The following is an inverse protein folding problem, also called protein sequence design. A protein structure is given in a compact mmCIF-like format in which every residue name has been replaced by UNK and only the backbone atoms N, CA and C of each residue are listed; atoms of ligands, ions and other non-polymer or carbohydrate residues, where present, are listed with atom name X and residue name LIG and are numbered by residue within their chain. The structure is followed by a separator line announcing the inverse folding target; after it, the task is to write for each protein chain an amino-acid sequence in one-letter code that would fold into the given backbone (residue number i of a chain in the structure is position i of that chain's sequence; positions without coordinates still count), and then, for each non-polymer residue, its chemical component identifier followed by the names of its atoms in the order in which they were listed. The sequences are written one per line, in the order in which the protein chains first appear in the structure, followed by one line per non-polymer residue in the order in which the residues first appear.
data_IF_563224927985
#
_entry.id   IF_563224927985
#
_cell.length_a   1.000
_cell.length_b   1.000
_cell.length_c   1.000
_cell.angle_alpha   90.00
_cell.angle_beta   90.00
_cell.angle_gamma   90.00
#
_symmetry.space_group_name_H-M   'P 1'
#
loop_
_entity.id
_entity.type
_entity.pdbx_description
1 polymer ?
#
# COMPACT_ATOMS: atom_id res chain seq x y z
N UNK A 1 13.69 -6.29 91.54
CA UNK A 1 12.28 -6.18 90.81
C UNK A 1 12.60 -4.74 90.42
N UNK A 2 12.55 -4.49 88.55
CA UNK A 2 11.49 -4.95 88.13
C UNK A 2 11.97 -4.48 86.49
N UNK A 3 12.67 -5.63 85.43
CA UNK A 3 12.59 -5.41 84.42
C UNK A 3 11.23 -5.09 83.57
N UNK A 4 11.27 -4.23 83.11
CA UNK A 4 10.21 -3.73 82.14
C UNK A 4 10.85 -4.34 80.98
N UNK A 5 10.17 -5.43 80.15
CA UNK A 5 9.97 -5.86 79.08
C UNK A 5 8.64 -5.08 78.42
N UNK A 6 9.28 -4.27 77.47
CA UNK A 6 8.37 -3.80 76.13
C UNK A 6 8.26 -4.70 75.12
N UNK A 7 7.48 -5.65 75.71
CA UNK A 7 6.86 -6.25 74.25
C UNK A 7 6.10 -5.40 73.50
N UNK A 8 6.64 -5.01 72.20
CA UNK A 8 6.24 -4.12 71.10
C UNK A 8 5.25 -5.61 70.94
N UNK A 9 3.97 -5.16 71.13
CA UNK A 9 2.95 -5.90 70.42
C UNK A 9 2.83 -4.69 69.27
N UNK A 10 3.30 -5.82 67.53
CA UNK A 10 2.75 -5.41 66.83
C UNK A 10 1.63 -6.10 66.21
N UNK A 11 0.72 -4.51 66.36
CA UNK A 11 -0.81 -4.79 65.78
C UNK A 11 -1.17 -5.33 64.08
N UNK A 12 -0.59 -6.30 64.08
CA UNK A 12 -1.00 -6.85 62.64
C UNK A 12 -2.69 -6.63 62.22
N UNK A 13 -2.70 -5.34 62.29
CA UNK A 13 -4.61 -4.73 61.66
C UNK A 13 -4.26 -5.77 60.08
N UNK A 14 -4.90 -6.78 60.03
CA UNK A 14 -5.05 -7.58 58.63
C UNK A 14 -6.01 -6.84 57.43
N UNK A 15 -6.51 -6.55 56.42
CA UNK A 15 -7.61 -6.29 56.09
C UNK A 15 -9.13 -6.64 55.94
N UNK A 16 -9.52 -5.94 56.16
CA UNK A 16 -10.78 -6.50 56.01
C UNK A 16 -11.18 -6.93 54.96
N UNK A 17 -12.45 -8.46 54.61
CA UNK A 17 -12.56 -9.11 53.69
C UNK A 17 -13.27 -8.15 52.99
N UNK A 18 -13.77 -6.86 53.35
CA UNK A 18 -14.52 -6.00 52.22
C UNK A 18 -13.92 -5.41 51.49
N UNK A 19 -12.66 -4.93 52.53
CA UNK A 19 -11.43 -3.74 52.06
C UNK A 19 -11.00 -4.55 50.97
N UNK A 20 -10.40 -5.66 51.15
CA UNK A 20 -10.34 -6.79 49.69
C UNK A 20 -10.97 -6.83 48.71
N UNK A 21 -12.33 -6.97 49.04
CA UNK A 21 -13.29 -7.13 47.44
C UNK A 21 -13.52 -5.96 47.08
N UNK A 22 -12.97 -4.90 47.64
CA UNK A 22 -13.66 -3.28 46.99
C UNK A 22 -12.25 -2.88 46.50
N UNK A 23 -11.56 -3.40 46.58
CA UNK A 23 -9.57 -3.27 46.36
C UNK A 23 -9.65 -4.25 45.06
N UNK A 24 -9.88 -5.30 45.06
CA UNK A 24 -9.91 -6.02 43.82
C UNK A 24 -11.33 -5.53 42.56
N UNK A 25 -12.24 -5.04 43.30
CA UNK A 25 -13.50 -4.81 42.55
C UNK A 25 -13.01 -3.67 41.03
N UNK A 26 -12.04 -2.51 42.23
CA UNK A 26 -11.91 -1.01 41.76
C UNK A 26 -10.92 -1.50 40.62
N UNK A 27 -9.59 -2.45 41.31
CA UNK A 27 -8.87 -2.45 40.17
C UNK A 27 -9.24 -3.58 39.07
N UNK A 28 -10.08 -4.61 39.05
CA UNK A 28 -10.86 -5.31 38.07
C UNK A 28 -11.17 -3.95 36.95
N UNK A 29 -12.11 -3.04 37.51
CA UNK A 29 -12.88 -1.99 36.66
C UNK A 29 -11.64 -1.45 36.09
N UNK A 30 -10.62 -0.74 36.70
CA UNK A 30 -9.18 -0.49 35.94
C UNK A 30 -8.77 -1.37 34.68
N UNK A 31 -8.71 -2.41 35.16
CA UNK A 31 -7.68 -3.25 34.14
C UNK A 31 -8.95 -3.55 33.01
N UNK A 32 -10.19 -4.03 33.14
CA UNK A 32 -10.61 -3.83 32.37
C UNK A 32 -10.80 -3.13 31.12
N UNK A 33 -10.74 -1.34 31.58
CA UNK A 33 -10.40 -0.54 30.64
C UNK A 33 -9.56 -0.25 29.94
N UNK A 34 -8.02 -0.35 30.62
CA UNK A 34 -7.05 -0.85 30.51
C UNK A 34 -6.82 -1.96 29.09
N UNK A 35 -7.46 -2.99 29.37
CA UNK A 35 -7.43 -4.04 28.25
C UNK A 35 -8.11 -3.93 26.87
N UNK A 36 -8.81 -2.89 26.98
CA UNK A 36 -9.61 -2.24 25.95
C UNK A 36 -9.08 -1.68 25.54
N UNK A 37 -7.86 -0.17 25.79
CA UNK A 37 -7.15 0.36 25.30
C UNK A 37 -6.08 -0.17 24.70
N UNK A 38 -5.52 -1.47 24.96
CA UNK A 38 -4.40 -1.83 24.62
C UNK A 38 -4.91 -3.06 23.29
N UNK A 39 -5.98 -3.80 23.12
CA UNK A 39 -6.37 -4.05 21.95
C UNK A 39 -6.74 -3.21 20.82
N UNK A 40 -7.14 -1.88 20.88
CA UNK A 40 -7.33 -1.02 19.88
C UNK A 40 -5.95 -0.79 19.36
N UNK A 41 -5.01 -0.47 20.48
CA UNK A 41 -3.94 0.10 20.12
C UNK A 41 -3.05 -0.88 19.34
N UNK A 42 -3.12 -2.50 19.32
CA UNK A 42 -2.60 -3.41 18.91
C UNK A 42 -3.44 -3.38 17.30
N UNK A 43 -4.46 -3.77 17.43
CA UNK A 43 -5.50 -3.18 16.14
C UNK A 43 -4.54 -1.70 15.51
N UNK A 44 -4.13 -0.86 15.29
CA UNK A 44 -4.02 0.70 14.94
C UNK A 44 -2.28 0.05 14.62
N UNK A 45 -1.23 -0.69 15.45
CA UNK A 45 -0.08 -0.88 15.56
C UNK A 45 -0.07 -1.81 14.02
N UNK A 46 -0.86 -3.04 13.85
CA UNK A 46 -1.06 -4.11 12.86
C UNK A 46 -1.69 -3.36 11.90
N UNK A 47 -2.55 -2.75 11.63
CA UNK A 47 -3.20 -1.58 10.36
C UNK A 47 -2.06 -0.81 9.85
N UNK A 48 -1.02 0.20 10.72
CA UNK A 48 0.19 0.78 10.14
C UNK A 48 1.02 0.22 9.45
N UNK A 49 1.36 -1.11 9.96
CA UNK A 49 2.50 -2.24 9.74
C UNK A 49 2.20 -2.54 8.22
N UNK A 50 0.84 -3.01 7.94
CA UNK A 50 0.24 -3.73 6.84
C UNK A 50 0.67 -2.05 5.29
N UNK A 51 -0.11 -1.03 6.03
CA UNK A 51 0.17 -0.19 5.18
C UNK A 51 1.43 0.16 5.25
N UNK A 52 2.66 -0.08 5.75
CA UNK A 52 3.83 0.35 5.73
C UNK A 52 4.33 -0.34 4.59
N UNK A 53 3.89 -1.75 4.86
CA UNK A 53 4.52 -2.44 3.81
C UNK A 53 3.92 -2.70 2.67
N UNK A 54 2.51 -1.99 2.17
CA UNK A 54 1.84 -1.73 0.95
C UNK A 54 2.83 -0.87 0.29
N UNK A 55 3.27 0.67 0.93
CA UNK A 55 3.72 1.87 0.69
C UNK A 55 4.91 1.55 -0.24
N UNK A 56 5.98 0.33 0.64
CA UNK A 56 7.43 0.09 0.14
C UNK A 56 7.24 -0.96 -0.63
N UNK A 57 6.15 -1.91 -0.81
CA UNK A 57 5.93 -2.43 -1.78
C UNK A 57 5.41 -1.89 -3.44
N UNK A 58 4.69 -0.62 -3.10
CA UNK A 58 4.03 0.37 -4.24
C UNK A 58 5.89 1.15 -4.48
N UNK A 59 6.32 1.48 -3.71
CA UNK A 59 7.66 2.13 -4.48
C UNK A 59 8.19 0.93 -5.01
N UNK A 60 8.70 -0.07 -4.57
CA UNK A 60 9.60 -1.22 -5.43
C UNK A 60 9.04 -1.68 -6.96
N UNK A 61 7.47 -1.45 -6.50
CA UNK A 61 6.71 -1.57 -8.16
C UNK A 61 7.42 -0.58 -9.03
N UNK A 62 6.79 0.76 -8.37
CA UNK A 62 7.07 2.03 -9.07
C UNK A 62 8.37 2.05 -9.76
N UNK A 63 9.70 2.15 -8.96
CA UNK A 63 10.70 1.53 -9.01
C UNK A 63 11.10 0.63 -10.37
N UNK A 64 10.80 -0.57 -10.76
CA UNK A 64 10.87 -1.47 -11.48
C UNK A 64 10.37 -0.92 -12.38
N UNK A 65 9.27 -0.07 -12.40
CA UNK A 65 8.48 0.34 -13.48
C UNK A 65 9.22 1.94 -14.02
N UNK A 66 9.79 2.43 -13.65
CA UNK A 66 10.58 3.72 -13.98
C UNK A 66 11.95 2.82 -14.24
N UNK A 67 12.47 1.35 -14.59
CA UNK A 67 13.86 1.23 -14.81
C UNK A 67 13.20 0.23 -15.91
N UNK A 68 11.97 -0.43 -16.92
CA UNK A 68 12.20 -0.76 -18.29
C UNK A 68 12.47 0.50 -19.70
N UNK A 69 12.54 -0.46 -20.47
CA UNK A 69 12.65 0.75 -21.50
C UNK A 69 11.35 1.33 -22.20
N UNK A 70 11.81 2.78 -21.75
CA UNK A 70 10.51 3.84 -21.47
C UNK A 70 9.76 3.17 -23.52
N UNK A 71 10.61 3.08 -24.29
CA UNK A 71 10.41 3.15 -26.02
C UNK A 71 9.14 1.51 -25.97
N UNK A 72 9.69 0.75 -25.66
CA UNK A 72 9.22 -0.68 -25.24
C UNK A 72 8.21 -0.39 -24.46
N UNK A 73 8.19 0.21 -23.37
CA UNK A 73 7.04 0.21 -22.32
C UNK A 73 5.63 1.02 -23.10
N UNK A 74 6.00 2.26 -24.06
CA UNK A 74 5.09 2.91 -24.80
C UNK A 74 4.47 2.61 -25.69
N UNK A 75 5.06 1.70 -26.60
CA UNK A 75 5.11 1.00 -27.83
C UNK A 75 3.73 -0.10 -27.01
N UNK A 76 4.32 -1.15 -25.94
CA UNK A 76 3.27 -1.85 -25.15
C UNK A 76 1.84 -1.09 -24.92
N UNK A 77 1.50 -0.07 -24.36
CA UNK A 77 0.79 0.82 -24.20
C UNK A 77 0.07 0.99 -25.03
N UNK A 78 0.73 1.47 -26.05
CA UNK A 78 -0.21 1.90 -27.17
C UNK A 78 -0.60 1.00 -28.50
N UNK A 79 0.33 -0.33 -28.17
CA UNK A 79 -0.55 -1.34 -28.97
C UNK A 79 -1.96 -2.15 -27.99
N UNK A 80 -1.67 -2.17 -26.53
CA UNK A 80 -3.12 -2.89 -25.78
C UNK A 80 -4.23 -1.53 -25.79
N UNK A 81 -3.54 -0.25 -25.98
CA UNK A 81 -5.19 0.66 -25.90
C UNK A 81 -5.85 0.73 -27.90
N UNK A 82 -5.25 0.21 -28.68
CA UNK A 82 -5.66 0.22 -30.40
C UNK A 82 -6.48 -1.13 -30.25
N UNK A 83 -6.23 -2.03 -28.93
CA UNK A 83 -6.74 -3.31 -28.95
C UNK A 83 -8.38 -3.38 -28.49
N UNK A 84 -8.33 -2.71 -27.64
CA UNK A 84 -9.37 -2.24 -26.40
C UNK A 84 -10.11 -1.27 -26.35
N UNK A 85 -11.54 -1.67 -26.08
CA UNK A 85 -12.92 -0.84 -25.98
C UNK A 85 -11.99 0.37 -24.90
N UNK A 86 -11.96 1.55 -25.52
CA UNK A 86 -11.84 3.03 -24.89
C UNK A 86 -11.67 3.05 -23.71
N UNK A 87 -10.72 2.70 -23.07
CA UNK A 87 -10.12 2.56 -21.96
C UNK A 87 -8.70 3.79 -21.71
N UNK A 88 -8.54 4.75 -21.28
CA UNK A 88 -7.82 5.53 -21.23
C UNK A 88 -6.35 5.33 -20.42
N UNK A 89 -6.33 3.87 -20.02
CA UNK A 89 -5.18 3.25 -19.59
C UNK A 89 -5.16 1.79 -19.48
N UNK A 90 -3.91 1.16 -19.66
CA UNK A 90 -3.41 -0.14 -19.26
C UNK A 90 -3.50 -0.47 -17.60
N UNK A 91 -4.51 -1.37 -17.52
CA UNK A 91 -4.30 -2.12 -16.38
C UNK A 91 -3.25 -3.43 -16.41
N UNK A 92 -2.22 -3.35 -15.42
CA UNK A 92 -1.20 -4.75 -14.87
C UNK A 92 -1.22 -4.95 -13.92
N UNK A 93 -1.02 -6.16 -13.98
CA UNK A 93 -0.56 -7.05 -12.53
C UNK A 93 0.81 -8.23 -12.67
N UNK A 94 1.08 -8.69 -11.81
CA UNK A 94 2.30 -9.58 -11.23
C UNK A 94 1.88 -10.60 -12.98
N UNK A 95 0.84 -11.24 -13.57
CA UNK A 95 0.69 -12.34 -14.60
C UNK A 95 0.72 -11.30 -15.66
N UNK A 96 1.12 -10.13 -15.99
CA UNK A 96 1.39 -9.40 -17.55
C UNK A 96 2.47 -9.84 -17.70
N UNK A 97 3.71 -10.09 -16.40
CA UNK A 97 5.06 -10.41 -16.67
C UNK A 97 5.13 -11.63 -17.69
N UNK A 98 4.38 -12.42 -17.76
CA UNK A 98 3.86 -13.35 -18.60
C UNK A 98 3.50 -12.67 -20.22
N UNK A 99 2.73 -11.97 -20.63
CA UNK A 99 2.53 -11.68 -21.36
C UNK A 99 3.13 -11.25 -22.63
N UNK A 100 2.94 -11.64 -23.51
CA UNK A 100 3.86 -11.67 -25.05
C UNK A 100 3.84 -9.88 -25.30
N UNK A 101 5.08 -9.45 -25.54
CA UNK A 101 5.36 -7.98 -26.21
C UNK A 101 5.51 -7.27 -24.84
N UNK A 102 5.21 -7.52 -23.50
CA UNK A 102 5.63 -6.72 -22.05
C UNK A 102 7.03 -6.42 -22.07
N UNK A 103 7.51 -5.66 -21.88
CA UNK A 103 9.09 -5.30 -21.41
C UNK A 103 9.55 -5.81 -20.41
N UNK A 104 10.19 -6.43 -20.08
CA UNK A 104 11.11 -7.10 -19.16
C UNK A 104 12.79 -6.40 -18.67
N UNK A 105 13.10 -6.54 -17.85
CA UNK A 105 14.54 -6.01 -17.22
C UNK A 105 15.65 -6.90 -17.87
N UNK A 106 16.42 -6.18 -18.55
CA UNK A 106 17.42 -7.70 -18.91
C UNK A 106 16.86 -8.46 -20.54
N UNK A 107 15.74 -7.69 -20.88
CA UNK A 107 15.41 -7.98 -22.39
C UNK A 107 15.06 -9.66 -22.47
N UNK A 108 15.24 -10.39 -23.69
CA UNK A 108 14.61 -11.27 -24.09
C UNK A 108 16.33 -12.44 -23.68
N UNK A 109 17.11 -12.48 -22.81
CA UNK A 109 17.87 -13.11 -22.77
C UNK A 109 17.59 -13.61 -21.28
N UNK A 110 17.31 -15.01 -21.49
CA UNK A 110 17.27 -15.67 -20.19
C UNK A 110 15.79 -14.84 -19.96
N UNK A 111 14.75 -15.19 -20.72
CA UNK A 111 13.43 -15.04 -20.34
C UNK A 111 12.89 -15.50 -19.39
N UNK A 112 12.71 -16.32 -19.06
CA UNK A 112 12.80 -17.26 -17.76
C UNK A 112 13.10 -16.40 -16.61
N UNK A 113 14.38 -16.02 -16.13
CA UNK A 113 14.89 -15.36 -15.32
C UNK A 113 14.24 -14.38 -15.03
N UNK A 114 13.90 -13.55 -16.16
CA UNK A 114 13.85 -11.89 -16.33
C UNK A 114 12.17 -11.86 -16.21
N UNK A 115 11.37 -12.97 -16.28
CA UNK A 115 9.71 -13.25 -16.23
C UNK A 115 9.83 -13.33 -14.58
N UNK A 116 10.51 -14.40 -13.60
CA UNK A 116 10.24 -14.66 -12.67
C UNK A 116 10.86 -12.76 -11.63
N UNK A 117 12.47 -12.36 -12.46
CA UNK A 117 12.18 -11.23 -11.71
C UNK A 117 10.92 -9.88 -11.69
N UNK A 118 10.33 -9.84 -12.60
CA UNK A 118 9.24 -8.60 -12.75
C UNK A 118 8.09 -9.62 -12.11
N UNK A 119 7.76 -11.06 -12.40
CA UNK A 119 6.48 -11.44 -10.85
C UNK A 119 6.70 -11.05 -9.63
N UNK A 120 8.23 -11.35 -8.88
CA UNK A 120 8.81 -10.89 -7.84
C UNK A 120 8.43 -9.05 -7.19
N UNK A 121 8.86 -7.88 -8.72
CA UNK A 121 8.99 -7.30 -8.63
C UNK A 121 7.66 -6.20 -8.19
N UNK A 122 6.40 -6.76 -9.61
CA UNK A 122 5.03 -6.79 -9.56
C UNK A 122 4.02 -7.26 -8.54
N UNK A 123 4.68 -8.71 -8.05
CA UNK A 123 3.55 -9.32 -6.59
C UNK A 123 4.74 -9.95 -5.82
N UNK A 124 5.40 -9.03 -4.95
CA UNK A 124 6.33 -9.94 -4.24
C UNK A 124 5.84 -10.49 -2.73
N UNK A 125 6.11 -11.68 -2.83
CA UNK A 125 6.12 -12.01 -1.23
C UNK A 125 6.59 -11.67 0.20
N UNK A 126 5.69 -11.11 1.02
CA UNK A 126 5.99 -10.25 2.51
C UNK A 126 5.41 -10.66 3.52
N UNK A 127 6.25 -11.23 4.79
CA UNK A 127 5.71 -11.59 5.54
C UNK A 127 4.96 -12.84 5.74
N UNK A 128 5.37 -14.06 4.45
CA UNK A 128 4.02 -14.90 4.16
C UNK A 128 3.06 -14.37 3.18
N UNK A 129 2.73 -13.51 3.01
CA UNK A 129 2.05 -12.81 2.01
C UNK A 129 1.82 -12.49 0.73
N UNK A 130 1.18 -13.18 -0.25
CA UNK A 130 1.38 -12.94 -1.82
C UNK A 130 0.59 -11.89 -1.98
N UNK A 131 1.40 -10.94 -2.72
CA UNK A 131 0.38 -9.96 -3.42
C UNK A 131 0.66 -9.67 -4.73
N UNK A 132 0.81 -10.56 -5.79
CA UNK A 132 0.09 -11.22 -6.80
C UNK A 132 -1.28 -10.51 -7.30
N UNK A 133 -2.11 -10.52 -6.81
CA UNK A 133 -3.45 -9.99 -6.84
C UNK A 133 -3.55 -9.10 -6.02
N UNK A 134 -2.71 -8.54 -5.18
CA UNK A 134 -2.98 -6.91 -4.78
C UNK A 134 -2.06 -5.77 -5.30
N UNK A 135 -1.15 -6.10 -5.98
CA UNK A 135 -0.63 -4.79 -6.59
C UNK A 135 -1.45 -4.78 -8.10
N UNK A 136 -2.11 -3.53 -8.38
CA UNK A 136 -2.55 -2.82 -9.14
C UNK A 136 -2.08 -2.02 -9.88
N UNK A 137 -1.57 -1.62 -11.27
CA UNK A 137 -0.59 -1.35 -11.79
C UNK A 137 -1.11 -0.99 -13.10
N UNK A 138 -1.70 0.85 -13.47
CA UNK A 138 -2.40 1.58 -14.08
C UNK A 138 -1.37 2.52 -14.62
N UNK A 139 -1.25 2.12 -16.30
CA UNK A 139 -0.25 3.02 -17.14
C UNK A 139 -1.21 3.84 -17.84
N UNK A 140 -1.32 5.67 -17.92
CA UNK A 140 -2.04 6.08 -18.33
C UNK A 140 -0.89 6.91 -19.55
N UNK A 141 -1.58 7.55 -21.33
CA UNK A 141 -0.74 8.50 -21.66
C UNK A 141 -0.93 9.47 -20.91
N UNK A 142 0.31 10.57 -21.18
CA UNK A 142 0.32 11.67 -20.26
C UNK A 142 -0.30 12.89 -21.47
N UNK A 143 -1.57 12.89 -22.09
CA UNK A 143 -2.73 13.44 -22.74
C UNK A 143 -3.84 13.63 -21.92
N UNK A 144 -4.25 15.09 -22.55
CA UNK A 144 -5.46 15.52 -21.51
C UNK A 144 -6.64 14.55 -21.96
N UNK A 145 -7.09 13.93 -22.81
CA UNK A 145 -8.31 13.19 -23.20
C UNK A 145 -7.92 11.95 -22.12
N UNK A 146 -6.77 11.08 -22.27
CA UNK A 146 -6.87 9.86 -21.32
C UNK A 146 -7.04 10.13 -19.57
N UNK A 147 -6.49 11.72 -19.30
CA UNK A 147 -6.54 12.43 -18.19
C UNK A 147 -8.29 12.75 -17.74
N UNK A 148 -8.65 13.38 -18.53
CA UNK A 148 -9.95 13.77 -18.39
C UNK A 148 -10.85 12.68 -18.46
N UNK A 149 -10.72 11.02 -19.28
CA UNK A 149 -11.38 10.71 -19.04
C UNK A 149 -11.58 9.17 -18.39
N UNK A 150 -10.42 9.02 -17.78
CA UNK A 150 -10.03 8.92 -16.66
C UNK A 150 -10.57 9.40 -14.65
N UNK A 151 -10.41 11.05 -14.83
CA UNK A 151 -11.54 11.38 -14.08
C UNK A 151 -13.09 11.08 -14.21
N UNK A 152 -13.78 11.50 -15.28
CA UNK A 152 -14.66 11.24 -15.54
C UNK A 152 -15.17 9.30 -15.16
N UNK A 153 -14.37 8.17 -15.23
CA UNK A 153 -14.57 7.10 -15.26
C UNK A 153 -13.44 6.27 -14.52
N UNK A 154 -13.12 6.74 -12.98
CA UNK A 154 -12.14 6.03 -12.45
C UNK A 154 -12.11 4.22 -12.32
N UNK A 155 -11.06 3.32 -12.68
CA UNK A 155 -11.50 2.21 -12.06
C UNK A 155 -12.04 1.80 -10.70
N UNK A 156 -12.51 0.29 -11.15
CA UNK A 156 -13.07 0.19 -9.85
C UNK A 156 -11.83 -0.04 -8.56
N UNK A 157 -10.46 -0.19 -8.83
CA UNK A 157 -9.34 -0.64 -8.16
C UNK A 157 -9.22 0.64 -6.92
N UNK A 158 -9.70 2.06 -7.73
CA UNK A 158 -8.97 3.30 -6.98
C UNK A 158 -9.86 3.15 -5.88
N UNK A 159 -9.29 3.75 -4.93
CA UNK A 159 -10.03 4.16 -3.57
C UNK A 159 -9.99 5.12 -3.71
N UNK A 160 -11.28 6.05 -2.59
CA UNK A 160 -11.41 7.14 -2.68
C UNK A 160 -10.76 8.14 -2.35
N UNK A 161 -9.54 7.99 -1.81
CA UNK A 161 -8.68 8.88 -1.25
C UNK A 161 -7.65 9.37 -2.75
N UNK A 162 -7.96 8.26 -3.91
CA UNK A 162 -7.10 8.38 -5.38
C UNK A 162 -7.93 9.09 -6.11
N UNK A 163 -9.08 9.10 -5.91
CA UNK A 163 -10.20 9.54 -7.05
C UNK A 163 -10.58 11.00 -6.46
N UNK A 164 -10.73 11.39 -4.96
CA UNK A 164 -10.36 12.91 -4.87
C UNK A 164 -9.05 13.87 -5.25
N UNK A 165 -8.01 12.96 -5.21
CA UNK A 165 -6.71 13.74 -5.55
C UNK A 165 -7.09 13.55 -6.50
N UNK A 166 -7.52 12.80 -7.69
CA UNK A 166 -7.08 13.00 -9.20
C UNK A 166 -8.40 14.05 -9.60
N UNK A 167 -8.89 14.37 -8.83
CA UNK A 167 -10.49 15.08 -9.12
C UNK A 167 -10.04 16.40 -8.78
N UNK A 168 -9.03 17.06 -7.99
CA UNK A 168 -7.96 18.13 -7.55
C UNK A 168 -7.50 18.46 -8.09
N UNK A 169 -6.33 17.36 -8.57
CA UNK A 169 -5.37 18.08 -9.93
C UNK A 169 -6.29 18.48 -11.06
N UNK A 170 -5.54 19.82 -11.08
CA UNK A 170 -5.79 20.67 -12.55
C UNK A 170 -4.50 20.66 -13.67
N UNK A 171 -4.81 19.62 -14.58
CA UNK A 171 -4.34 19.29 -15.47
C UNK A 171 -4.54 20.28 -16.68
N UNK A 172 -5.22 21.82 -16.55
CA UNK A 172 -5.26 22.54 -17.90
C UNK A 172 -4.17 22.91 -18.71
N UNK A 173 -2.81 22.40 -18.46
CA UNK A 173 -1.70 22.80 -18.79
C UNK A 173 -0.62 21.72 -19.08
N UNK A 174 -1.34 20.38 -19.84
CA UNK A 174 -0.50 19.46 -19.84
C UNK A 174 0.65 19.76 -21.52
N UNK A 175 1.52 20.28 -21.19
CA UNK A 175 2.32 20.40 -22.76
C UNK A 175 2.24 19.17 -23.41
N UNK A 176 1.89 19.37 -24.71
CA UNK A 176 1.45 18.70 -25.74
C UNK A 176 2.86 18.14 -26.00
N UNK A 177 4.07 18.87 -25.97
CA UNK A 177 5.19 18.17 -26.27
C UNK A 177 6.06 16.97 -25.67
N UNK A 178 5.29 17.35 -24.43
CA UNK A 178 5.53 16.02 -23.36
C UNK A 178 4.57 14.98 -23.23
N UNK A 179 3.64 14.54 -24.33
CA UNK A 179 2.87 13.85 -24.50
C UNK A 179 3.58 12.38 -25.37
N UNK A 180 4.49 12.51 -25.47
CA UNK A 180 5.34 11.54 -26.23
C UNK A 180 6.79 10.90 -25.54
N UNK A 181 7.13 12.18 -24.15
CA UNK A 181 7.93 11.62 -23.68
C UNK A 181 7.80 11.28 -22.04
N UNK A 182 6.49 10.97 -21.95
CA UNK A 182 5.62 10.42 -20.55
C UNK A 182 5.01 9.79 -20.34
N UNK A 183 4.58 9.04 -19.69
CA UNK A 183 3.41 7.87 -19.23
C UNK A 183 3.32 8.39 -17.52
N UNK A 184 1.88 8.54 -17.57
CA UNK A 184 1.69 8.75 -15.84
C UNK A 184 1.32 7.23 -15.48
N UNK A 185 1.87 7.09 -14.13
CA UNK A 185 2.10 5.57 -13.53
C UNK A 185 0.93 6.07 -12.33
N UNK A 186 0.28 4.79 -11.56
CA UNK A 186 -0.29 4.68 -10.66
C UNK A 186 -0.31 3.33 -10.27
N UNK A 187 0.14 3.56 -8.96
CA UNK A 187 0.78 2.00 -8.09
C UNK A 187 0.12 1.65 -7.09
N UNK A 188 -1.43 0.92 -6.64
CA UNK A 188 -2.11 0.75 -6.02
C UNK A 188 -1.69 -0.70 -5.16
N UNK A 189 -1.70 -0.92 -3.88
CA UNK A 189 -1.40 -2.20 -3.37
C UNK A 189 -2.30 -2.17 -2.05
N UNK A 190 -3.18 -3.09 -2.47
CA UNK A 190 -4.00 -3.82 -1.23
C UNK A 190 -3.71 -4.34 -0.14
N UNK A 191 -3.45 -4.46 1.12
CA UNK A 191 -3.36 -4.52 2.45
C UNK A 191 -4.56 -5.07 3.03
N UNK A 192 -5.39 -4.80 2.56
CA UNK A 192 -6.76 -5.90 3.15
C UNK A 192 -7.51 -5.99 2.31
N UNK A 193 -9.01 -6.61 2.35
CA UNK A 193 -10.23 -6.97 1.49
C UNK A 193 -11.08 -5.88 1.48
N UNK A 194 -10.60 -4.68 1.17
CA UNK A 194 -11.56 -3.37 0.70
C UNK A 194 -10.60 -2.78 -0.16
N UNK A 195 -11.39 -1.90 -0.99
CA UNK A 195 -10.72 -1.29 -2.08
C UNK A 195 -9.85 0.09 -1.25
N UNK A 196 -10.29 0.08 -0.20
CA UNK A 196 -10.41 1.43 0.93
C UNK A 196 -8.64 1.47 1.30
N UNK A 197 -8.67 -0.54 1.48
CA UNK A 197 -7.65 -0.94 2.15
C UNK A 197 -6.34 -1.18 1.48
N UNK A 198 -6.18 0.37 1.13
CA UNK A 198 -4.90 -0.15 0.03
C UNK A 198 -3.82 1.37 0.00
N UNK A 199 -2.94 0.92 -0.17
CA UNK A 199 -1.55 2.51 -0.74
C UNK A 199 -1.75 2.79 -1.96
N UNK A 200 -1.30 3.78 -2.13
CA UNK A 200 -1.08 4.24 -3.68
C UNK A 200 0.38 5.32 -3.76
N UNK A 201 0.78 4.95 -5.02
CA UNK A 201 1.83 5.81 -5.55
C UNK A 201 1.49 6.33 -7.16
N UNK A 202 1.65 7.30 -7.23
CA UNK A 202 2.02 7.95 -8.70
C UNK A 202 3.20 8.56 -9.06
N UNK A 203 3.72 8.16 -10.06
CA UNK A 203 4.85 8.56 -10.66
C UNK A 203 4.41 9.06 -12.11
N UNK A 204 5.17 9.63 -12.62
CA UNK A 204 5.30 9.59 -14.36
C UNK A 204 6.99 9.25 -14.59
N UNK A 205 6.70 7.80 -15.60
CA UNK A 205 7.76 7.26 -16.28
C UNK A 205 8.61 8.37 -17.22
N UNK A 206 9.48 8.86 -17.81
CA UNK A 206 9.83 9.79 -18.95
C UNK A 206 11.20 8.82 -19.65
N UNK A 207 11.02 9.22 -20.92
CA UNK A 207 12.27 9.28 -22.03
C UNK A 207 13.50 9.27 -21.47
N UNK A 208 14.35 8.82 -21.63
CA UNK A 208 15.79 9.25 -21.10
C UNK A 208 16.25 10.67 -21.65
N UNK A 209 16.15 10.36 -23.16
CA UNK A 209 16.00 11.44 -24.19
C UNK A 209 15.60 13.22 -23.40
N UNK A 210 15.07 13.27 -22.06
CA UNK A 210 14.33 14.60 -21.62
C UNK A 210 15.14 14.33 -20.38
N UNK A 211 15.85 13.64 -19.75
CA UNK A 211 16.14 13.88 -18.83
C UNK A 211 17.28 14.49 -18.20
#
# INVERSE_FOLDING_TARGET
MEEKNFLALRSSKGFTLLEVLASITILSIVAIGMFSFFTNAMQYTTHNQDKTVAINIARGVLAYMERLDFTELKQYVESKMNNTDSQPFVYLNASDCSADGFPLLGGENDKETNQKTCERALGPAVNNIDYKTRVHIFLVPYDKKAQDELKANPPEQFPASLIEKIRLEDEENINTDLQNYLLKIYVIVRWGDSVEDSEWLEGVIADETIR
#
